data_IF_802721061822
#
_entry.id   IF_802721061822
#
_cell.length_a   1.000
_cell.length_b   1.000
_cell.length_c   1.000
_cell.angle_alpha   90.00
_cell.angle_beta   90.00
_cell.angle_gamma   90.00
#
_symmetry.space_group_name_H-M   'P 1'
#
loop_
_entity.id
_entity.type
_entity.pdbx_description
1 polymer ?
#
# COMPACT_ATOMS: atom_id res chain seq x y z
N UNK A 1 -22.85 -9.77 15.33
CA UNK A 1 -22.25 -8.47 15.44
C UNK A 1 -20.67 -8.44 14.76
N UNK A 2 -20.58 -8.12 13.98
CA UNK A 2 -18.99 -8.27 13.12
C UNK A 2 -18.47 -6.68 13.75
N UNK A 3 -17.12 -7.08 14.40
CA UNK A 3 -16.61 -5.87 15.06
C UNK A 3 -15.09 -5.40 13.80
N UNK A 4 -14.50 -4.42 13.79
CA UNK A 4 -13.87 -3.56 12.90
C UNK A 4 -12.43 -5.02 13.20
N UNK A 5 -12.29 -5.49 14.62
CA UNK A 5 -11.05 -6.58 14.32
C UNK A 5 -11.33 -7.54 13.60
N UNK A 6 -12.37 -8.31 13.49
CA UNK A 6 -13.14 -9.24 12.60
C UNK A 6 -13.04 -8.98 11.18
N UNK A 7 -13.59 -7.55 10.59
CA UNK A 7 -12.91 -7.00 9.37
C UNK A 7 -11.48 -6.49 9.17
N UNK A 8 -10.46 -6.59 9.61
CA UNK A 8 -9.35 -6.36 9.93
C UNK A 8 -8.29 -8.06 9.81
N UNK A 9 -9.23 -8.62 10.43
CA UNK A 9 -9.23 -10.40 10.18
C UNK A 9 -9.28 -11.22 8.78
N UNK A 10 -10.23 -10.38 8.33
CA UNK A 10 -10.62 -10.70 6.81
C UNK A 10 -9.86 -9.80 5.85
N UNK A 11 -9.46 -8.79 5.83
CA UNK A 11 -8.51 -7.63 4.97
C UNK A 11 -7.47 -8.35 4.88
N UNK A 12 -6.66 -9.22 5.88
CA UNK A 12 -5.53 -9.52 5.99
C UNK A 12 -5.00 -8.55 5.65
N UNK A 13 -5.17 -7.00 6.57
CA UNK A 13 -4.45 -6.20 6.46
C UNK A 13 -4.18 -5.51 8.00
N UNK A 14 -2.82 -4.73 8.24
CA UNK A 14 -2.90 -4.13 9.69
C UNK A 14 -4.00 -3.24 9.94
N UNK A 15 -3.76 -2.38 11.01
CA UNK A 15 -4.31 -1.04 11.41
C UNK A 15 -3.39 -0.03 10.72
N UNK A 16 -1.98 -0.08 10.51
CA UNK A 16 -1.24 0.63 10.13
C UNK A 16 -1.32 0.56 8.41
N UNK A 17 -1.82 -0.43 7.72
CA UNK A 17 -1.94 -0.71 6.57
C UNK A 17 -3.52 0.40 6.20
N UNK A 18 -4.30 0.45 6.82
CA UNK A 18 -5.62 1.11 6.62
C UNK A 18 -5.17 2.97 7.03
N UNK A 19 -4.15 3.22 8.15
CA UNK A 19 -4.03 4.33 8.14
C UNK A 19 -3.04 5.05 7.17
N UNK A 20 -2.42 4.55 6.82
CA UNK A 20 -1.48 4.64 4.96
C UNK A 20 -2.54 5.31 4.28
N UNK A 21 -3.63 4.07 3.76
CA UNK A 21 -4.67 4.32 2.44
C UNK A 21 -5.65 5.85 3.02
N UNK A 22 -5.98 5.60 4.60
CA UNK A 22 -6.80 6.96 4.54
C UNK A 22 -5.97 8.20 4.55
N UNK A 23 -4.83 8.85 4.95
CA UNK A 23 -3.81 9.76 4.48
C UNK A 23 -3.40 9.77 3.23
N UNK A 24 -2.97 9.12 2.38
CA UNK A 24 -2.96 8.65 1.03
C UNK A 24 -4.11 9.40 0.58
N UNK A 25 -5.56 8.45 0.71
CA UNK A 25 -6.75 8.74 -0.42
C UNK A 25 -7.60 10.07 0.28
N UNK A 26 -7.11 10.68 1.72
CA UNK A 26 -7.18 11.62 2.12
C UNK A 26 -9.10 11.29 2.46
N UNK A 27 -8.94 10.12 2.95
CA UNK A 27 -10.40 9.78 3.47
C UNK A 27 -10.46 9.29 5.24
N UNK A 28 -11.77 9.30 5.41
CA UNK A 28 -12.05 8.79 7.13
C UNK A 28 -11.52 7.88 7.23
N UNK A 29 -10.89 6.76 8.16
CA UNK A 29 -10.11 5.45 8.73
C UNK A 29 -10.97 4.33 8.26
N UNK A 30 -12.59 4.90 8.77
CA UNK A 30 -13.60 3.88 8.34
C UNK A 30 -13.96 3.42 7.06
N UNK A 31 -13.73 4.25 6.15
CA UNK A 31 -13.78 4.34 4.60
C UNK A 31 -12.40 3.98 4.25
N UNK A 32 -11.51 4.51 4.20
CA UNK A 32 -10.11 3.30 4.03
C UNK A 32 -10.27 2.17 4.40
N UNK A 33 -10.80 1.53 5.32
CA UNK A 33 -10.81 0.01 5.70
C UNK A 33 -11.82 -0.29 4.98
N UNK A 34 -13.17 0.14 4.19
CA UNK A 34 -13.80 -0.74 3.38
C UNK A 34 -13.54 0.27 1.94
N UNK A 35 -12.57 0.48 1.41
CA UNK A 35 -11.75 0.94 0.39
C UNK A 35 -10.61 -0.55 0.49
N UNK A 36 -9.79 -0.68 1.43
CA UNK A 36 -8.92 -1.61 1.62
C UNK A 36 -9.51 -2.83 1.28
N UNK A 37 -10.94 -3.25 2.14
CA UNK A 37 -11.85 -4.50 1.88
C UNK A 37 -11.72 -5.04 0.80
N UNK A 38 -12.77 -3.57 -0.27
CA UNK A 38 -13.06 -4.04 -1.34
C UNK A 38 -11.45 -4.33 -2.56
N UNK A 39 -10.80 -3.70 -1.88
CA UNK A 39 -9.52 -3.82 -2.78
C UNK A 39 -9.04 -5.26 -3.15
N UNK A 40 -8.77 -6.13 -1.54
CA UNK A 40 -8.30 -7.08 -1.98
C UNK A 40 -8.63 -8.27 -2.22
N UNK A 41 -10.36 -7.48 -2.60
CA UNK A 41 -11.19 -8.85 -3.31
C UNK A 41 -11.22 -9.08 -4.78
N UNK A 42 -9.62 -8.04 -5.24
CA UNK A 42 -10.06 -7.58 -6.34
C UNK A 42 -8.23 -8.12 -7.07
N UNK A 43 -8.25 -8.55 -8.16
CA UNK A 43 -7.10 -9.05 -8.98
C UNK A 43 -6.14 -8.56 -8.47
N UNK A 44 -6.11 -6.47 -8.90
CA UNK A 44 -5.30 -6.06 -8.34
C UNK A 44 -4.76 -4.67 -7.42
N UNK A 45 -5.53 -5.07 -6.81
CA UNK A 45 -5.91 -4.31 -5.20
C UNK A 45 -4.70 -4.64 -4.29
N UNK A 46 -3.98 -5.61 -4.07
CA UNK A 46 -3.12 -5.80 -3.62
C UNK A 46 -1.43 -4.97 -4.28
N UNK A 47 -1.50 -4.55 -5.36
CA UNK A 47 -0.70 -3.94 -6.10
C UNK A 47 -1.39 -2.56 -6.29
N UNK A 48 -2.16 -1.95 -5.70
CA UNK A 48 -2.46 -0.84 -5.42
C UNK A 48 -2.14 -0.10 -4.26
N UNK A 49 -2.32 -1.00 -3.36
CA UNK A 49 -1.99 -0.53 -2.03
C UNK A 49 -0.45 -0.81 -2.04
N UNK A 50 0.10 -1.51 -2.33
CA UNK A 50 1.27 -1.27 -2.50
C UNK A 50 1.95 -0.13 -3.30
N UNK A 51 1.62 0.42 -4.30
CA UNK A 51 1.98 1.85 -4.72
C UNK A 51 1.27 2.88 -4.18
N UNK A 52 0.18 2.78 -3.42
CA UNK A 52 0.30 3.98 -2.20
C UNK A 52 1.31 3.83 -1.48
N UNK A 53 1.36 2.86 -0.75
CA UNK A 53 2.62 2.69 0.39
C UNK A 53 4.02 3.25 -0.53
N UNK A 54 4.18 2.79 -1.71
CA UNK A 54 5.64 3.64 -2.36
C UNK A 54 5.61 4.98 -2.69
N UNK A 55 4.36 5.67 -3.19
CA UNK A 55 4.12 6.96 -3.19
C UNK A 55 4.60 7.89 -2.04
N UNK A 56 3.88 7.19 -0.65
CA UNK A 56 3.99 8.14 0.63
C UNK A 56 5.33 7.66 0.90
N UNK A 57 6.48 7.18 0.66
CA UNK A 57 7.63 6.70 0.88
C UNK A 57 8.35 7.99 -0.19
N UNK A 58 8.36 7.66 -1.29
CA UNK A 58 8.55 9.25 -2.47
C UNK A 58 8.12 10.29 -1.58
N UNK A 59 7.01 10.87 -1.19
CA UNK A 59 6.76 11.76 -0.44
C UNK A 59 7.27 12.20 0.71
N UNK A 60 7.69 11.38 1.68
CA UNK A 60 8.32 11.58 2.88
C UNK A 60 9.94 11.44 2.32
N UNK A 61 10.27 11.26 1.55
CA UNK A 61 11.80 11.24 1.21
C UNK A 61 11.80 12.62 0.44
N UNK A 62 10.86 13.15 -0.33
CA UNK A 62 11.05 14.09 -0.66
C UNK A 62 10.67 15.81 0.02
N UNK A 63 9.94 15.40 1.19
CA UNK A 63 9.64 16.47 2.30
C UNK A 63 10.91 16.59 3.28
N UNK A 64 11.72 15.16 2.97
CA UNK A 64 13.11 15.06 3.81
C UNK A 64 12.64 14.34 5.66
N UNK A 65 11.74 13.56 5.63
CA UNK A 65 11.18 13.18 6.20
C UNK A 65 11.22 11.29 6.88
N UNK A 66 12.68 11.63 7.26
CA UNK A 66 13.61 10.11 7.55
C UNK A 66 12.87 9.21 8.19
N UNK A 67 12.21 9.48 9.04
CA UNK A 67 11.32 9.06 10.18
C UNK A 67 10.68 8.33 9.68
N UNK A 68 9.51 8.78 9.06
CA UNK A 68 8.01 8.54 8.17
C UNK A 68 8.64 7.43 6.98
N UNK A 69 9.67 8.04 6.02
CA UNK A 69 10.59 7.23 5.33
C UNK A 69 10.73 6.04 5.76
N UNK A 70 11.18 5.97 6.89
CA UNK A 70 11.81 4.21 7.37
C UNK A 70 10.84 3.71 7.80
N UNK A 71 9.64 4.14 8.70
CA UNK A 71 8.26 3.30 8.86
C UNK A 71 7.47 2.87 7.61
N UNK A 72 7.48 3.39 6.74
CA UNK A 72 7.01 3.41 5.82
C UNK A 72 7.56 2.00 4.84
N UNK A 73 9.20 2.02 5.07
CA UNK A 73 9.85 0.69 4.34
C UNK A 73 9.51 -0.07 5.53
N UNK A 74 9.61 0.32 6.40
CA UNK A 74 9.51 -1.76 7.60
C UNK A 74 8.28 -2.00 7.23
N UNK A 75 7.33 -1.23 7.06
CA UNK A 75 5.86 -1.89 6.43
C UNK A 75 5.33 -2.31 5.16
N UNK A 76 6.35 -1.16 4.08
CA UNK A 76 6.52 -2.23 2.72
C UNK A 76 6.83 -3.61 2.79
N UNK A 77 7.72 -3.66 3.37
CA UNK A 77 8.66 -4.63 3.54
C UNK A 77 7.28 -6.37 3.94
N UNK A 78 6.93 -5.62 5.48
CA UNK A 78 5.60 -6.43 5.71
C UNK A 78 4.41 -6.89 5.21
N UNK A 79 4.23 -5.94 4.54
CA UNK A 79 3.14 -5.99 3.12
C UNK A 79 3.51 -6.61 2.07
N UNK A 80 4.41 -7.12 1.60
CA UNK A 80 5.06 -7.96 0.10
C UNK A 80 5.09 -9.04 1.16
N UNK A 81 5.68 -9.72 2.13
CA UNK A 81 5.77 -10.63 2.93
C UNK A 81 4.30 -11.00 3.08
N UNK A 82 3.36 -10.56 3.92
CA UNK A 82 2.02 -11.46 3.58
C UNK A 82 1.05 -11.44 2.46
N UNK A 83 1.76 -10.25 1.72
CA UNK A 83 0.51 -10.15 0.02
C UNK A 83 2.12 -10.71 -1.00
N UNK A 84 2.18 -12.11 -1.09
CA UNK A 84 3.18 -12.33 -1.99
C UNK A 84 2.46 -12.09 -3.36
N UNK A 85 1.47 -12.32 -3.71
CA UNK A 85 0.77 -12.40 -5.40
C UNK A 85 0.95 -10.78 -6.03
N UNK A 86 1.66 -9.90 -4.63
CA UNK A 86 1.84 -8.75 -5.38
C UNK A 86 3.39 -8.61 -5.93
N UNK A 87 4.40 -9.35 -6.04
CA UNK A 87 5.29 -9.55 -6.73
C UNK A 87 4.95 -10.29 -7.65
N UNK A 88 4.29 -11.15 -8.30
CA UNK A 88 4.05 -11.93 -9.06
C UNK A 88 4.06 -11.14 -10.43
N UNK A 89 2.90 -10.30 -10.46
CA UNK A 89 2.68 -9.51 -11.60
C UNK A 89 3.10 -8.34 -12.11
N UNK A 90 4.26 -8.39 -11.35
CA UNK A 90 5.72 -7.35 -11.50
C UNK A 90 6.94 -8.02 -12.55
N UNK A 91 6.49 -9.40 -12.70
CA UNK A 91 7.17 -9.91 -13.42
C UNK A 91 6.50 -9.93 -14.88
N UNK A 92 5.53 -9.54 -15.41
CA UNK A 92 4.35 -9.81 -16.48
C UNK A 92 4.27 -8.54 -16.93
N UNK A 93 4.35 -7.23 -16.00
CA UNK A 93 4.43 -5.88 -16.56
C UNK A 93 5.41 -5.68 -16.92
N UNK A 94 5.05 -5.10 -18.75
CA UNK A 94 6.35 -4.74 -19.27
C UNK A 94 7.32 -3.62 -18.83
N UNK A 95 8.43 -3.69 -18.10
CA UNK A 95 9.45 -2.47 -17.38
C UNK A 95 9.03 -1.39 -18.56
N UNK A 96 8.49 -0.59 -17.89
CA UNK A 96 8.22 0.74 -18.84
C UNK A 96 9.63 1.42 -18.98
N UNK A 97 10.19 1.72 -19.95
CA UNK A 97 11.25 2.54 -20.96
C UNK A 97 11.98 3.53 -19.77
N UNK A 98 13.33 3.18 -19.58
CA UNK A 98 13.48 4.37 -18.47
C UNK A 98 13.99 5.65 -18.97
N UNK A 99 13.44 6.39 -18.47
CA UNK A 99 13.27 7.86 -18.74
C UNK A 99 14.35 8.41 -18.26
N UNK A 100 15.62 8.07 -18.09
CA UNK A 100 17.26 8.60 -18.07
C UNK A 100 17.34 8.93 -19.44
N UNK A 101 17.24 8.88 -20.60
CA UNK A 101 17.89 9.53 -22.02
C UNK A 101 17.04 10.04 -22.43
N UNK A 102 17.05 11.73 -21.91
CA UNK A 102 16.55 12.53 -22.68
C UNK A 102 17.43 14.09 -22.28
N UNK A 103 19.05 13.67 -22.41
CA UNK A 103 19.84 15.00 -22.42
C UNK A 103 19.97 15.79 -23.79
#
# INVERSE_FOLDING_TARGET
MLSLEDCLELSKLTEDEILIIAKHERIPEIAALELANYLICTPDGEFRIKGMIKNDITQAANCGDRVRELGLKLMLRNYVAQHPGCNERLRDLPRAPDRRTSS
#
